data_IF_732730170812
#
_entry.id   IF_732730170812
#
_cell.length_a   1.000
_cell.length_b   1.000
_cell.length_c   1.000
_cell.angle_alpha   90.00
_cell.angle_beta   90.00
_cell.angle_gamma   90.00
#
_symmetry.space_group_name_H-M   'P 1'
#
loop_
_entity.id
_entity.type
_entity.pdbx_description
1 polymer ?
#
# COMPACT_ATOMS: atom_id res chain seq x y z
N UNK A 1 9.68 -24.13 6.40
CA UNK A 1 9.24 -23.67 7.96
C UNK A 1 9.15 -22.59 8.16
N UNK A 2 8.28 -21.98 9.02
CA UNK A 2 7.70 -20.48 9.24
C UNK A 2 8.84 -20.38 10.98
N UNK A 3 9.19 -19.55 11.14
CA UNK A 3 9.55 -19.12 12.40
C UNK A 3 8.40 -18.28 13.43
N UNK A 4 8.31 -18.88 14.43
CA UNK A 4 7.23 -18.07 15.00
C UNK A 4 8.11 -17.18 15.91
N UNK A 5 7.74 -15.85 16.40
CA UNK A 5 7.87 -14.44 17.11
C UNK A 5 7.41 -14.62 17.73
N UNK A 6 7.62 -14.95 19.10
CA UNK A 6 6.27 -14.90 20.33
C UNK A 6 6.79 -12.54 20.71
N UNK A 7 5.19 -13.05 20.51
CA UNK A 7 4.38 -11.36 20.99
C UNK A 7 4.09 -10.78 19.61
N UNK A 8 4.13 -11.29 18.18
CA UNK A 8 4.18 -11.12 17.29
C UNK A 8 2.81 -12.07 16.61
N UNK A 9 1.52 -11.38 16.33
CA UNK A 9 0.22 -12.22 15.39
C UNK A 9 0.91 -13.04 14.09
N UNK A 10 0.26 -14.10 14.32
CA UNK A 10 0.94 -15.08 12.99
C UNK A 10 0.37 -14.49 11.68
N UNK A 11 -0.73 -13.40 12.11
CA UNK A 11 -1.85 -13.03 11.38
C UNK A 11 -2.75 -11.80 11.99
N UNK A 12 -2.89 -10.90 11.48
CA UNK A 12 -3.83 -9.82 11.38
C UNK A 12 -5.22 -9.65 11.05
N UNK A 13 -6.46 -9.19 11.52
CA UNK A 13 -7.36 -9.51 10.94
C UNK A 13 -7.53 -8.52 9.57
N UNK A 14 -8.64 -8.73 8.92
CA UNK A 14 -8.94 -7.87 8.17
C UNK A 14 -9.35 -6.88 8.49
N UNK A 15 -9.92 -6.63 9.18
CA UNK A 15 -10.16 -5.21 9.86
C UNK A 15 -9.42 -4.29 10.44
N UNK A 16 -7.88 -5.01 10.96
CA UNK A 16 -6.87 -4.38 11.20
C UNK A 16 -5.97 -4.10 10.46
N UNK A 17 -5.99 -4.85 8.86
CA UNK A 17 -5.08 -4.37 7.73
C UNK A 17 -5.61 -3.19 7.10
N UNK A 18 -7.42 -3.07 7.01
CA UNK A 18 -7.96 -1.97 6.46
C UNK A 18 -7.64 -0.88 7.14
N UNK A 19 -7.41 -0.95 8.83
CA UNK A 19 -7.07 0.47 9.15
C UNK A 19 -5.75 0.75 9.59
N UNK A 20 -4.92 -0.50 9.22
CA UNK A 20 -3.65 0.04 8.78
C UNK A 20 -2.95 0.80 7.24
N UNK A 21 -3.68 0.42 6.33
CA UNK A 21 -4.06 1.09 5.10
C UNK A 21 -4.51 2.48 4.81
N UNK A 22 -5.50 2.55 6.19
CA UNK A 22 -6.26 3.64 6.32
C UNK A 22 -5.11 4.88 7.02
N UNK A 23 -4.47 4.68 7.66
CA UNK A 23 -3.76 5.50 8.86
C UNK A 23 -2.36 5.53 7.55
N UNK A 24 -1.61 4.65 6.43
CA UNK A 24 -1.18 5.18 5.85
C UNK A 24 -1.82 6.13 4.83
N UNK A 25 -2.35 7.00 4.94
CA UNK A 25 -3.42 7.36 4.08
C UNK A 25 -3.92 6.95 2.71
N UNK A 26 -4.27 5.34 2.25
CA UNK A 26 -4.52 5.35 0.99
C UNK A 26 -5.64 4.52 1.27
N UNK A 27 -6.49 4.78 0.02
CA UNK A 27 -7.90 3.87 0.02
C UNK A 27 -7.34 2.28 -0.17
N UNK A 28 -8.05 1.34 0.32
CA UNK A 28 -8.39 -0.09 0.38
C UNK A 28 -8.66 -0.17 -1.11
N UNK A 29 -9.16 0.05 -2.26
CA UNK A 29 -10.13 -0.09 -3.27
C UNK A 29 -8.72 0.08 -4.43
N UNK A 30 -7.80 1.21 -3.92
CA UNK A 30 -6.79 1.68 -4.83
C UNK A 30 -5.20 1.39 -4.99
N UNK A 31 -5.24 0.42 -3.72
CA UNK A 31 -4.09 -0.35 -2.88
C UNK A 31 -3.90 -1.92 -3.73
N UNK A 32 -2.73 -1.97 -4.58
CA UNK A 32 -2.24 -2.94 -5.30
C UNK A 32 -1.53 -3.88 -4.14
N UNK A 33 -0.64 -3.21 -3.47
CA UNK A 33 0.45 -3.46 -2.81
C UNK A 33 0.87 -2.50 -1.54
N UNK A 34 1.23 -3.40 -0.57
CA UNK A 34 1.76 -2.79 0.63
C UNK A 34 3.01 -3.46 1.06
N UNK A 35 4.37 -2.84 1.14
CA UNK A 35 5.55 -3.21 1.67
C UNK A 35 5.97 -2.55 2.69
N UNK A 36 6.57 -3.36 4.12
CA UNK A 36 6.89 -2.43 5.14
C UNK A 36 8.64 -3.01 4.68
N UNK A 37 9.07 -1.56 4.89
CA UNK A 37 10.52 -1.46 4.75
C UNK A 37 11.19 -0.83 6.23
N UNK A 38 12.40 -1.08 6.79
CA UNK A 38 13.31 -0.38 7.62
C UNK A 38 12.97 1.04 7.71
N UNK A 39 13.34 1.62 6.18
CA UNK A 39 13.43 2.88 6.08
C UNK A 39 11.89 3.73 5.39
N UNK A 40 11.16 2.72 5.44
CA UNK A 40 9.66 3.80 5.34
C UNK A 40 8.62 2.42 4.31
N UNK A 41 7.68 3.08 4.00
CA UNK A 41 6.60 2.41 3.84
C UNK A 41 6.13 2.64 2.38
N UNK A 42 6.30 1.11 1.36
CA UNK A 42 6.27 1.40 0.30
C UNK A 42 4.85 0.94 -0.77
N UNK A 43 4.01 1.49 -1.03
CA UNK A 43 3.04 1.58 -1.47
C UNK A 43 2.48 1.57 -3.36
N UNK A 44 1.50 0.64 -3.78
CA UNK A 44 1.31 0.56 -5.20
C UNK A 44 -0.11 0.98 -5.38
N UNK A 45 0.05 1.88 -6.21
CA UNK A 45 -1.41 2.82 -5.59
C UNK A 45 -1.85 2.58 -7.54
N UNK A 46 -3.15 2.66 -7.76
CA UNK A 46 -3.79 3.06 -9.36
C UNK A 46 -3.82 4.40 -9.63
N UNK A 47 -2.86 4.62 -10.64
CA UNK A 47 -2.88 5.85 -10.54
C UNK A 47 -4.68 6.93 -11.36
N UNK A 48 -4.62 7.50 -10.97
CA UNK A 48 -6.12 8.19 -11.25
C UNK A 48 -5.59 9.46 -12.13
N UNK A 49 -6.38 9.70 -13.03
CA UNK A 49 -6.72 11.13 -13.79
C UNK A 49 -7.62 11.94 -12.77
N UNK A 50 -7.65 12.89 -13.49
CA UNK A 50 -8.05 14.40 -13.18
C UNK A 50 -9.67 14.12 -12.76
N UNK A 51 -10.35 13.06 -13.49
CA UNK A 51 -11.52 13.15 -13.43
C UNK A 51 -11.69 11.71 -11.82
N UNK A 52 -10.73 11.40 -11.63
CA UNK A 52 -10.97 10.33 -10.70
C UNK A 52 -11.07 9.17 -11.00
N UNK A 53 -10.77 8.92 -12.50
CA UNK A 53 -10.64 7.56 -13.42
C UNK A 53 -9.43 6.54 -13.20
N UNK A 54 -9.44 5.64 -12.89
CA UNK A 54 -7.78 4.82 -13.36
C UNK A 54 -7.64 5.14 -14.60
N UNK A 55 -6.01 5.71 -14.44
CA UNK A 55 -5.43 5.92 -15.79
C UNK A 55 -5.13 4.05 -16.53
N UNK A 56 -5.27 4.07 -18.00
CA UNK A 56 -5.10 3.04 -18.26
C UNK A 56 -3.83 3.49 -19.63
N UNK A 57 -2.32 2.39 -19.88
CA UNK A 57 -1.40 2.96 -20.59
C UNK A 57 -1.54 1.41 -21.60
N UNK A 58 -1.91 2.25 -22.90
CA UNK A 58 -1.95 1.40 -24.28
C UNK A 58 -3.08 0.31 -24.76
N UNK A 59 -3.05 0.05 -25.76
CA UNK A 59 -4.65 -1.00 -25.49
C UNK A 59 -4.42 -2.20 -25.19
N UNK A 60 -5.44 -1.94 -24.10
CA UNK A 60 -5.37 -3.21 -23.06
C UNK A 60 -5.46 -4.55 -23.60
N UNK A 61 -4.12 -5.04 -23.89
CA UNK A 61 -4.44 -6.80 -24.41
C UNK A 61 -5.06 -7.39 -23.27
N UNK A 62 -6.40 -8.07 -23.73
CA UNK A 62 -7.21 -8.71 -23.16
C UNK A 62 -7.05 -9.62 -22.26
N UNK A 63 -6.89 -9.12 -20.85
CA UNK A 63 -6.31 -10.20 -19.47
C UNK A 63 -5.51 -9.52 -19.12
N UNK A 64 -4.86 -8.59 -19.08
CA UNK A 64 -3.99 -7.65 -18.36
C UNK A 64 -4.40 -6.57 -17.82
N UNK A 65 -5.06 -5.92 -16.54
CA UNK A 65 -5.26 -4.39 -16.18
C UNK A 65 -4.05 -3.86 -16.51
N UNK A 66 -4.25 -2.98 -17.73
CA UNK A 66 -3.57 -2.03 -18.34
C UNK A 66 -3.65 -0.56 -17.59
N UNK A 67 -3.83 -0.72 -16.24
CA UNK A 67 -4.20 0.46 -15.28
C UNK A 67 -2.40 0.44 -15.07
N UNK A 68 -2.61 1.95 -15.06
CA UNK A 68 -0.90 2.37 -14.59
C UNK A 68 -1.17 2.16 -13.28
N UNK A 69 0.03 1.76 -12.71
CA UNK A 69 0.60 2.00 -11.34
C UNK A 69 1.30 2.20 -10.65
N UNK A 70 1.65 3.31 -9.68
CA UNK A 70 2.26 4.19 -9.03
C UNK A 70 3.11 3.73 -7.68
N UNK A 71 4.08 3.75 -7.66
CA UNK A 71 4.97 3.58 -6.21
C UNK A 71 4.84 4.52 -5.38
N UNK A 72 4.55 4.51 -4.44
CA UNK A 72 4.45 5.81 -3.60
C UNK A 72 5.10 5.34 -1.95
N UNK A 73 6.35 6.08 -1.78
CA UNK A 73 6.89 6.07 -0.67
C UNK A 73 6.98 6.75 0.45
N UNK A 74 6.58 6.49 1.42
CA UNK A 74 6.42 7.12 2.46
C UNK A 74 7.41 7.30 3.72
N UNK A 75 8.31 8.10 4.34
CA UNK A 75 9.61 7.76 4.86
C UNK A 75 9.00 7.52 6.38
N UNK A 76 9.62 6.68 7.44
CA UNK A 76 9.37 6.45 8.61
C UNK A 76 10.10 7.43 8.92
N UNK A 77 9.08 8.38 9.49
CA UNK A 77 10.22 9.30 10.32
C UNK A 77 10.18 9.21 12.25
N UNK A 78 10.91 8.71 12.83
CA UNK A 78 10.92 8.63 14.16
C UNK A 78 10.34 9.85 14.61
N UNK A 79 9.47 10.07 15.67
CA UNK A 79 9.00 11.29 16.39
C UNK A 79 10.08 11.70 16.81
N UNK A 80 11.03 12.94 16.64
CA UNK A 80 11.99 13.55 17.62
C UNK A 80 11.36 13.80 19.02
N UNK A 81 11.51 12.75 20.43
CA UNK A 81 10.62 13.44 21.06
C UNK A 81 11.03 14.61 22.15
N UNK A 82 10.36 15.65 21.56
CA UNK A 82 9.94 16.75 22.15
C UNK A 82 10.79 17.88 21.51
N UNK A 83 10.32 19.30 20.88
CA UNK A 83 11.40 20.68 21.61
C UNK A 83 9.88 20.79 22.42
#
# INVERSE_FOLDING_TARGET
MSKVIEGVPESISREDYLRLIASAGFDVNELRSLKFGYDGIYAEVIDRDNAGQPRYEGEAVAGESGTVINTVYIPVQDEEPGR
#
